data_IF_439179978785
#
_entry.id   IF_439179978785
#
_cell.length_a   1.000
_cell.length_b   1.000
_cell.length_c   1.000
_cell.angle_alpha   90.00
_cell.angle_beta   90.00
_cell.angle_gamma   90.00
#
_symmetry.space_group_name_H-M   'P 1'
#
loop_
_entity.id
_entity.type
_entity.pdbx_description
1 polymer ?
#
# COMPACT_ATOMS: atom_id res chain seq x y z
N UNK A 1 -15.93 -20.60 -13.53
CA UNK A 1 -15.96 -19.54 -13.48
C UNK A 1 -16.09 -18.38 -14.40
N UNK A 2 -16.37 -17.39 -14.29
CA UNK A 2 -16.91 -16.50 -15.30
C UNK A 2 -15.43 -15.78 -16.00
N UNK A 3 -15.17 -16.41 -17.32
CA UNK A 3 -13.85 -15.85 -18.04
C UNK A 3 -13.94 -14.19 -17.96
N UNK A 4 -15.05 -13.42 -18.04
CA UNK A 4 -14.77 -12.38 -17.85
C UNK A 4 -14.52 -11.37 -16.81
N UNK A 5 -13.70 -12.09 -15.87
CA UNK A 5 -14.09 -11.81 -14.60
C UNK A 5 -12.43 -11.11 -14.15
N UNK A 6 -11.63 -9.85 -13.93
CA UNK A 6 -10.68 -9.66 -14.05
C UNK A 6 -9.24 -9.80 -13.25
N UNK A 7 -10.25 -10.61 -11.36
CA UNK A 7 -9.86 -11.01 -10.53
C UNK A 7 -9.40 -12.43 -10.72
N UNK A 8 -8.19 -13.06 -10.37
CA UNK A 8 -7.78 -14.48 -9.91
C UNK A 8 -8.03 -14.70 -8.38
N UNK A 9 -8.76 -14.98 -8.20
CA UNK A 9 -9.63 -15.42 -6.81
C UNK A 9 -8.66 -17.13 -6.21
N UNK A 10 -8.41 -17.29 -7.32
CA UNK A 10 -7.64 -18.70 -7.36
C UNK A 10 -5.94 -19.06 -6.14
N UNK A 11 -5.29 -17.79 -7.58
CA UNK A 11 -3.75 -18.21 -7.00
C UNK A 11 -2.95 -19.38 -7.45
N UNK A 12 -2.56 -19.23 -6.25
CA UNK A 12 -1.53 -20.93 -6.35
C UNK A 12 -2.09 -22.15 -5.76
N UNK A 13 -3.78 -21.74 -5.31
CA UNK A 13 -4.99 -23.21 -5.03
C UNK A 13 -4.06 -23.79 -3.60
N UNK A 14 -4.56 -24.87 -3.95
CA UNK A 14 -3.99 -26.10 -2.52
C UNK A 14 -2.76 -27.24 -2.83
N UNK A 15 -2.97 -27.25 -3.99
CA UNK A 15 -2.09 -28.45 -4.39
C UNK A 15 -0.41 -27.71 -5.11
N UNK A 16 -0.72 -26.51 -5.43
CA UNK A 16 0.57 -25.64 -7.11
C UNK A 16 0.96 -24.38 -5.72
N UNK A 17 1.09 -24.71 -4.49
CA UNK A 17 1.72 -23.77 -3.84
C UNK A 17 3.42 -24.19 -3.87
N UNK A 18 4.29 -23.29 -4.38
CA UNK A 18 5.60 -23.38 -5.37
C UNK A 18 6.74 -23.80 -3.66
N UNK A 19 7.82 -24.64 -3.93
CA UNK A 19 8.87 -24.18 -2.99
C UNK A 19 9.55 -22.68 -2.87
N UNK A 20 9.30 -21.75 -2.36
CA UNK A 20 10.23 -20.47 -2.43
C UNK A 20 11.51 -20.88 -2.52
N UNK A 21 12.43 -21.32 -1.72
CA UNK A 21 14.12 -22.37 -1.99
C UNK A 21 14.59 -20.92 -2.14
N UNK A 22 14.54 -20.74 -0.63
CA UNK A 22 15.40 -18.91 -0.19
C UNK A 22 16.84 -19.53 0.37
N UNK A 23 17.78 -18.53 -0.42
CA UNK A 23 19.11 -18.78 -0.09
C UNK A 23 19.52 -19.30 1.21
N UNK A 24 20.27 -20.40 1.54
CA UNK A 24 20.88 -21.14 2.02
C UNK A 24 19.83 -21.76 3.09
N UNK A 25 18.70 -22.40 2.54
CA UNK A 25 17.58 -22.92 2.63
C UNK A 25 16.90 -22.10 4.28
N UNK A 26 16.52 -20.87 4.08
CA UNK A 26 15.98 -20.13 5.23
C UNK A 26 14.39 -20.61 5.29
N UNK A 27 13.51 -20.44 6.59
CA UNK A 27 12.41 -21.11 6.33
C UNK A 27 11.85 -19.44 6.11
N UNK A 28 12.17 -19.13 6.22
CA UNK A 28 11.05 -16.86 5.99
C UNK A 28 12.53 -15.73 5.39
N UNK A 29 11.47 -15.23 4.19
CA UNK A 29 12.29 -14.17 3.61
C UNK A 29 11.44 -12.57 4.51
N UNK A 30 12.51 -11.96 5.24
CA UNK A 30 11.54 -11.36 6.04
C UNK A 30 12.06 -9.46 5.02
N UNK A 31 11.28 -9.06 4.97
CA UNK A 31 11.62 -7.43 4.13
C UNK A 31 11.20 -6.32 4.52
N UNK A 32 12.42 -5.38 4.87
CA UNK A 32 12.12 -4.31 5.58
C UNK A 32 11.50 -3.06 4.59
N UNK A 33 10.87 -2.05 4.68
CA UNK A 33 10.59 -1.27 3.30
C UNK A 33 10.24 -0.32 4.67
N UNK A 34 11.24 0.92 3.59
CA UNK A 34 11.34 2.44 4.19
C UNK A 34 10.45 2.99 2.60
N UNK A 35 8.89 3.32 3.37
CA UNK A 35 8.71 4.30 3.04
C UNK A 35 8.94 5.89 3.15
N UNK A 36 9.45 6.68 1.90
CA UNK A 36 9.71 8.27 2.28
C UNK A 36 8.45 8.92 1.81
N UNK A 37 7.73 8.98 2.16
CA UNK A 37 6.35 9.72 1.30
C UNK A 37 6.67 11.80 2.07
N UNK A 38 7.36 11.83 2.93
CA UNK A 38 7.87 13.14 3.82
C UNK A 38 8.27 14.26 2.63
N UNK A 39 7.10 15.07 2.82
CA UNK A 39 7.07 16.51 1.64
C UNK A 39 6.38 16.02 0.15
N UNK A 40 5.96 14.56 -0.01
CA UNK A 40 4.83 14.16 -1.19
C UNK A 40 3.48 14.06 -0.45
N UNK A 41 3.03 14.59 0.63
CA UNK A 41 1.67 14.48 0.95
C UNK A 41 0.98 15.67 0.70
N UNK A 42 -0.12 15.16 0.65
CA UNK A 42 -1.38 16.40 0.58
C UNK A 42 -1.11 17.42 0.94
N UNK A 43 -0.73 18.73 0.36
CA UNK A 43 -0.45 20.00 0.98
C UNK A 43 -0.99 20.99 -0.15
N UNK A 44 -1.41 22.27 0.39
CA UNK A 44 -1.89 23.37 -0.51
C UNK A 44 -0.82 23.87 -1.05
N UNK A 45 0.31 23.88 -0.56
CA UNK A 45 1.42 24.55 -0.94
C UNK A 45 1.98 23.98 -2.47
N UNK A 46 1.69 22.76 -2.45
CA UNK A 46 1.95 21.46 -3.72
C UNK A 46 0.83 21.40 -4.91
N UNK A 47 -0.44 22.95 -4.26
CA UNK A 47 -1.33 22.75 -5.52
C UNK A 47 -2.86 21.92 -5.26
N UNK A 48 -2.36 21.28 -4.28
CA UNK A 48 -3.49 19.90 -3.61
C UNK A 48 -4.71 21.05 -2.97
N UNK A 49 -5.92 20.56 -3.31
CA UNK A 49 -6.99 21.05 -3.07
C UNK A 49 -7.37 21.38 -1.34
N UNK A 50 -6.64 20.07 -0.53
CA UNK A 50 -6.84 20.37 1.12
C UNK A 50 -5.26 19.71 1.34
N UNK A 51 -5.30 19.48 2.72
CA UNK A 51 -4.05 19.03 3.78
C UNK A 51 -4.58 17.46 3.75
N UNK A 52 -3.19 16.88 4.02
CA UNK A 52 -3.01 15.70 4.33
C UNK A 52 -3.91 15.34 5.18
N UNK A 53 -4.38 13.64 5.72
CA UNK A 53 -5.39 13.49 6.92
C UNK A 53 -5.37 11.74 7.20
N UNK A 54 -4.06 11.27 6.21
CA UNK A 54 -3.88 10.06 6.49
C UNK A 54 -2.52 9.69 6.97
N UNK A 55 -2.41 9.03 7.62
CA UNK A 55 -1.03 8.39 8.21
C UNK A 55 -0.10 9.30 9.34
N UNK A 56 -1.06 9.62 10.01
CA UNK A 56 -1.00 10.50 11.28
C UNK A 56 -0.93 10.72 12.70
N UNK A 57 -0.27 11.14 13.39
CA UNK A 57 -1.34 10.46 14.89
C UNK A 57 -1.97 11.77 15.48
N UNK A 58 -2.52 12.14 14.55
CA UNK A 58 -4.18 13.15 14.62
C UNK A 58 -5.29 12.04 14.46
N UNK A 59 -5.60 11.51 14.94
CA UNK A 59 -7.07 10.51 14.55
C UNK A 59 -8.17 11.09 14.25
N UNK A 60 -8.43 11.12 13.20
CA UNK A 60 -9.66 11.57 12.52
C UNK A 60 -9.26 13.44 12.00
N UNK A 61 -8.12 13.32 11.63
CA UNK A 61 -7.84 14.74 10.97
C UNK A 61 -8.81 15.19 9.97
N UNK A 62 -9.20 16.26 9.90
CA UNK A 62 -10.29 16.83 9.24
C UNK A 62 -9.18 17.43 7.62
N UNK A 63 -9.57 17.16 6.33
CA UNK A 63 -8.87 17.87 5.63
C UNK A 63 -9.43 19.31 5.38
N UNK A 64 -8.68 20.28 5.85
CA UNK A 64 -8.67 21.76 5.64
C UNK A 64 -8.09 22.29 4.35
N UNK A 65 -9.14 23.29 3.76
CA UNK A 65 -9.20 23.75 2.33
C UNK A 65 -8.45 24.77 2.48
N UNK A 66 -7.64 25.01 1.48
CA UNK A 66 -7.30 26.48 1.21
C UNK A 66 -8.22 27.57 0.80
N UNK A 67 -8.62 28.37 1.53
CA UNK A 67 -9.71 29.25 1.70
C UNK A 67 -9.50 30.38 0.55
N UNK A 68 -9.89 29.97 -0.53
CA UNK A 68 -10.20 31.06 -1.63
C UNK A 68 -12.19 30.92 -1.49
#
# INVERSE_FOLDING_TARGET
MNQDNPRDYVGYGRDNVPDANWPNGAKIAVQFVLNYEEGGENCVLHGDSHSETFLSEIAGAEATQSGI
#
